data_IF_960358654176
#
_entry.id   IF_960358654176
#
_cell.length_a   1.000
_cell.length_b   1.000
_cell.length_c   1.000
_cell.angle_alpha   90.00
_cell.angle_beta   90.00
_cell.angle_gamma   90.00
#
_symmetry.space_group_name_H-M   'P 1'
#
loop_
_entity.id
_entity.type
_entity.pdbx_description
1 polymer ?
#
# COMPACT_ATOMS: atom_id res chain seq x y z
N UNK A 1 42.28 -27.99 9.19
CA UNK A 1 41.32 -29.01 9.69
C UNK A 1 42.32 -30.32 9.48
N UNK A 2 42.25 -30.92 10.18
CA UNK A 2 43.33 -32.64 10.08
C UNK A 2 41.93 -33.69 10.14
N UNK A 3 41.58 -33.86 9.38
CA UNK A 3 40.91 -35.34 9.10
C UNK A 3 41.62 -37.07 9.77
N UNK A 4 41.04 -37.14 10.90
CA UNK A 4 42.18 -37.94 11.91
C UNK A 4 41.27 -39.44 11.63
N UNK A 5 41.80 -40.19 10.70
CA UNK A 5 41.10 -41.70 10.73
C UNK A 5 39.45 -41.41 10.28
N UNK A 6 38.65 -41.80 11.05
CA UNK A 6 36.84 -41.37 11.16
C UNK A 6 36.79 -40.89 11.32
N UNK A 7 36.95 -40.15 12.49
CA UNK A 7 36.61 -39.30 13.48
C UNK A 7 36.49 -37.90 13.45
N UNK A 8 35.76 -37.06 13.62
CA UNK A 8 35.68 -35.69 13.79
C UNK A 8 35.95 -35.05 14.39
N UNK A 9 37.10 -34.35 14.93
CA UNK A 9 37.65 -33.39 15.85
C UNK A 9 36.71 -32.57 16.35
N UNK A 10 36.66 -32.12 17.82
CA UNK A 10 35.44 -31.60 18.82
C UNK A 10 34.94 -30.54 17.90
N UNK A 11 36.15 -30.22 16.72
CA UNK A 11 35.78 -28.36 16.32
C UNK A 11 34.93 -28.49 14.70
N UNK A 12 34.80 -29.86 14.15
CA UNK A 12 34.16 -29.71 13.39
C UNK A 12 33.01 -31.08 13.04
N UNK A 13 32.06 -30.67 12.46
CA UNK A 13 31.17 -31.66 12.20
C UNK A 13 31.27 -32.40 10.80
N UNK A 14 31.30 -33.75 10.96
CA UNK A 14 31.44 -34.53 9.76
C UNK A 14 30.24 -34.58 8.61
N UNK A 15 30.31 -34.38 7.75
CA UNK A 15 29.06 -34.57 6.66
C UNK A 15 30.11 -35.63 5.41
N UNK A 16 29.01 -36.22 4.37
CA UNK A 16 29.31 -36.98 3.72
C UNK A 16 31.08 -37.07 2.99
N UNK A 17 31.57 -35.59 2.97
CA UNK A 17 32.40 -35.24 2.14
C UNK A 17 33.56 -34.71 2.64
N UNK A 18 33.48 -34.47 4.18
CA UNK A 18 34.79 -33.97 4.70
C UNK A 18 34.22 -33.31 6.04
N UNK A 19 35.45 -32.01 6.99
CA UNK A 19 34.79 -31.46 8.32
C UNK A 19 34.75 -29.83 8.06
N UNK A 20 33.34 -29.48 8.29
CA UNK A 20 32.96 -28.27 8.40
C UNK A 20 33.04 -27.40 10.02
N UNK A 21 34.20 -26.51 10.20
CA UNK A 21 33.83 -25.65 11.34
C UNK A 21 32.32 -25.59 11.62
N UNK A 22 32.37 -25.64 13.07
CA UNK A 22 31.09 -25.56 14.09
C UNK A 22 30.69 -24.12 13.83
N UNK A 23 31.27 -22.97 13.55
CA UNK A 23 31.60 -21.77 13.38
C UNK A 23 30.59 -21.07 11.74
N UNK A 24 31.32 -21.68 10.66
CA UNK A 24 30.71 -22.23 9.10
C UNK A 24 29.31 -22.54 9.23
N UNK A 25 28.84 -23.81 9.72
CA UNK A 25 27.77 -24.48 9.55
C UNK A 25 26.68 -23.25 9.46
N UNK A 26 26.03 -22.83 8.53
CA UNK A 26 25.02 -22.01 8.40
C UNK A 26 24.30 -23.10 8.49
N UNK A 27 23.05 -23.28 9.88
CA UNK A 27 21.88 -24.32 10.11
C UNK A 27 20.97 -23.13 9.99
N UNK A 28 19.81 -23.28 8.81
CA UNK A 28 18.87 -22.60 8.42
C UNK A 28 17.93 -22.86 9.17
N UNK A 29 17.96 -23.97 9.92
CA UNK A 29 16.47 -24.24 10.84
C UNK A 29 16.75 -23.93 12.09
N UNK A 30 17.81 -24.16 12.23
CA UNK A 30 18.07 -23.32 13.94
C UNK A 30 17.71 -22.66 13.87
N UNK A 31 18.35 -21.55 12.72
CA UNK A 31 17.95 -19.91 12.98
C UNK A 31 16.73 -19.94 12.45
N UNK A 32 15.82 -20.47 11.81
CA UNK A 32 14.54 -20.27 11.93
C UNK A 32 13.57 -20.79 12.94
N UNK A 33 14.22 -21.95 13.89
CA UNK A 33 13.60 -22.51 14.68
C UNK A 33 13.69 -20.89 15.82
N UNK A 34 14.96 -20.63 16.28
CA UNK A 34 15.00 -19.53 17.24
C UNK A 34 13.86 -17.84 16.80
N UNK A 35 14.00 -18.19 15.39
CA UNK A 35 13.26 -17.07 14.61
C UNK A 35 11.84 -16.90 14.92
N UNK A 36 11.30 -18.63 15.08
CA UNK A 36 9.77 -18.75 15.55
C UNK A 36 9.61 -18.80 16.90
N UNK A 37 10.49 -19.28 17.71
CA UNK A 37 10.53 -19.29 19.37
C UNK A 37 10.62 -17.40 19.35
N UNK A 38 10.96 -16.40 19.46
CA UNK A 38 11.26 -15.20 19.47
C UNK A 38 9.58 -14.48 18.64
N UNK A 39 8.97 -15.36 17.62
CA UNK A 39 7.66 -14.68 17.38
C UNK A 39 6.68 -14.96 18.51
N UNK A 40 6.66 -16.39 18.99
CA UNK A 40 5.93 -17.04 20.16
C UNK A 40 6.55 -15.93 21.22
N UNK A 41 7.32 -15.72 21.79
CA UNK A 41 7.65 -14.90 23.06
C UNK A 41 6.95 -13.36 22.77
N UNK A 42 7.37 -12.82 21.75
CA UNK A 42 6.47 -11.64 20.90
C UNK A 42 5.22 -11.40 20.56
N UNK A 43 4.92 -12.90 20.88
CA UNK A 43 3.54 -12.67 20.13
C UNK A 43 1.97 -11.60 21.22
N UNK A 44 2.70 -11.38 22.27
CA UNK A 44 1.29 -10.29 23.02
C UNK A 44 2.08 -8.52 22.12
N UNK A 45 3.19 -8.61 21.88
CA UNK A 45 3.90 -7.46 21.28
C UNK A 45 3.23 -6.37 20.18
N UNK A 46 2.96 -8.01 19.35
CA UNK A 46 2.73 -7.95 17.67
C UNK A 46 1.22 -7.59 18.04
N UNK A 47 0.48 -8.35 18.92
CA UNK A 47 -1.09 -8.17 19.25
C UNK A 47 -1.84 -6.61 19.73
N UNK A 48 -0.72 -6.56 20.53
CA UNK A 48 -0.85 -5.23 21.32
C UNK A 48 -0.64 -3.88 19.77
N UNK A 49 0.25 -3.66 18.93
CA UNK A 49 0.93 -3.24 17.69
C UNK A 49 -0.11 -3.43 17.20
N UNK A 50 -0.63 -4.27 16.13
CA UNK A 50 -2.10 -4.21 15.97
C UNK A 50 -3.10 -3.32 16.51
N UNK A 51 -3.77 -3.76 17.57
CA UNK A 51 -4.49 -2.95 18.19
C UNK A 51 -4.51 -1.67 17.89
N UNK A 52 -2.79 -0.92 18.86
CA UNK A 52 -2.89 0.49 18.64
C UNK A 52 -2.62 1.01 16.77
N UNK A 53 -2.34 0.26 16.15
CA UNK A 53 -2.35 0.51 14.96
C UNK A 53 -4.16 0.91 14.41
N UNK A 54 -4.65 -0.45 14.94
CA UNK A 54 -6.40 0.27 14.16
C UNK A 54 -7.03 1.21 15.03
N UNK A 55 -6.37 1.39 16.14
CA UNK A 55 -6.91 2.29 16.83
C UNK A 55 -6.76 3.89 16.51
N UNK A 56 -5.16 3.93 16.29
CA UNK A 56 -4.96 5.43 15.29
C UNK A 56 -5.23 5.60 14.14
N UNK A 57 -5.68 3.86 13.23
CA UNK A 57 -6.19 4.36 12.20
C UNK A 57 -7.73 5.07 12.51
N UNK A 58 -8.29 4.21 13.30
CA UNK A 58 -9.92 4.61 13.80
C UNK A 58 -9.97 6.28 14.21
N UNK A 59 -9.12 6.92 14.96
CA UNK A 59 -8.93 8.03 15.13
C UNK A 59 -8.23 9.07 14.03
N UNK A 60 -8.09 8.41 13.04
CA UNK A 60 -7.45 9.64 11.89
C UNK A 60 -8.96 8.96 10.72
N UNK A 61 -9.88 8.14 11.25
CA UNK A 61 -11.27 8.35 10.60
C UNK A 61 -11.81 9.53 11.25
N UNK A 62 -12.12 9.84 12.73
CA UNK A 62 -12.91 10.65 13.30
C UNK A 62 -12.22 11.92 12.86
N UNK A 63 -11.20 12.24 12.71
CA UNK A 63 -10.62 13.95 12.39
C UNK A 63 -10.70 13.66 11.43
N UNK A 64 -11.09 12.76 10.10
CA UNK A 64 -11.56 13.39 8.88
C UNK A 64 -12.74 13.28 9.22
N UNK A 65 -13.90 13.36 9.76
CA UNK A 65 -15.04 13.03 10.20
C UNK A 65 -15.52 14.37 10.43
N UNK A 66 -14.64 14.83 11.90
CA UNK A 66 -15.16 15.40 12.75
C UNK A 66 -14.28 17.36 12.86
N UNK A 67 -12.99 16.84 11.85
CA UNK A 67 -12.25 18.46 11.85
C UNK A 67 -11.69 17.75 10.41
N UNK A 68 -11.94 17.80 9.81
CA UNK A 68 -11.93 17.37 7.93
C UNK A 68 -10.59 18.59 7.65
N UNK A 69 -11.62 19.55 7.38
CA UNK A 69 -10.42 21.52 7.36
C UNK A 69 -9.01 21.37 8.34
N UNK A 70 -9.41 21.04 9.33
CA UNK A 70 -7.97 21.45 9.79
C UNK A 70 -7.26 20.17 10.04
N UNK A 71 -7.70 18.66 9.51
CA UNK A 71 -6.80 17.64 9.70
C UNK A 71 -6.07 17.55 8.00
N UNK A 72 -6.62 18.16 7.30
CA UNK A 72 -6.14 18.22 5.35
C UNK A 72 -5.21 19.21 5.64
N UNK A 73 -5.70 20.57 6.37
CA UNK A 73 -4.43 21.36 6.10
C UNK A 73 -3.31 21.33 6.75
N UNK A 74 -3.44 20.52 8.33
CA UNK A 74 -2.40 19.98 8.90
C UNK A 74 -1.52 19.20 8.40
N UNK A 75 -2.18 18.02 7.63
CA UNK A 75 -1.02 17.12 6.99
C UNK A 75 -0.81 17.96 5.63
N UNK A 76 -1.14 18.91 4.88
CA UNK A 76 -0.24 19.42 3.89
C UNK A 76 0.35 20.03 4.22
N UNK A 77 0.60 21.35 5.34
CA UNK A 77 1.68 21.94 5.67
C UNK A 77 2.09 21.10 6.38
N UNK A 78 2.40 20.25 7.62
CA UNK A 78 2.97 19.52 8.81
C UNK A 78 3.96 18.86 7.55
N UNK A 79 3.55 18.20 6.44
CA UNK A 79 3.96 16.88 5.50
C UNK A 79 5.36 17.57 4.49
N UNK A 80 4.70 18.87 4.21
CA UNK A 80 5.71 19.98 3.41
C UNK A 80 7.01 20.73 4.86
N UNK A 81 6.41 21.08 5.70
CA UNK A 81 7.50 21.39 6.92
C UNK A 81 8.75 20.39 7.29
N UNK A 82 7.94 18.53 7.49
CA UNK A 82 8.83 17.49 7.58
C UNK A 82 9.93 17.32 6.68
N UNK A 83 9.21 17.52 5.19
CA UNK A 83 10.53 17.36 4.27
C UNK A 83 10.85 18.38 4.09
N UNK A 84 10.62 19.74 4.23
CA UNK A 84 11.39 20.94 4.69
C UNK A 84 12.71 20.67 5.50
N UNK A 85 12.50 20.65 6.63
CA UNK A 85 13.09 20.16 7.94
C UNK A 85 14.42 18.91 7.47
N UNK A 86 13.44 18.00 6.93
CA UNK A 86 14.53 16.62 6.11
C UNK A 86 16.38 17.28 5.76
N UNK A 87 15.47 18.30 4.50
CA UNK A 87 16.19 18.69 3.66
C UNK A 87 17.21 19.16 4.03
N UNK A 88 17.06 20.16 5.24
CA UNK A 88 17.96 21.09 6.35
C UNK A 88 18.80 20.59 6.86
N UNK A 89 18.48 19.51 7.78
CA UNK A 89 18.97 19.21 8.67
C UNK A 89 20.20 17.93 7.25
N UNK A 90 19.77 17.19 6.66
CA UNK A 90 20.59 16.98 5.41
C UNK A 90 21.50 17.35 5.12
N UNK A 91 21.14 18.74 4.66
CA UNK A 91 22.33 19.56 4.29
C UNK A 91 23.39 19.80 5.04
N UNK A 92 22.83 20.21 6.38
CA UNK A 92 23.81 20.43 7.71
C UNK A 92 24.53 19.69 7.89
N UNK A 93 24.41 18.18 7.50
CA UNK A 93 25.32 16.80 7.90
C UNK A 93 26.04 16.66 6.60
N UNK A 94 25.21 16.78 5.46
CA UNK A 94 26.59 17.15 4.29
C UNK A 94 27.61 18.04 4.49
N UNK A 95 27.27 19.53 4.87
CA UNK A 95 28.41 20.66 5.10
C UNK A 95 29.29 19.92 6.53
N UNK A 96 29.02 18.84 7.65
CA UNK A 96 29.82 18.40 8.37
C UNK A 96 30.72 17.58 7.46
N UNK A 97 30.01 16.30 6.86
CA UNK A 97 30.90 15.51 6.37
C UNK A 97 31.73 16.24 5.29
N UNK A 98 31.42 17.17 4.14
CA UNK A 98 32.06 17.88 3.47
C UNK A 98 33.38 18.41 3.96
N UNK A 99 33.32 19.37 5.27
CA UNK A 99 34.22 20.32 5.59
C UNK A 99 34.65 20.03 6.80
N UNK A 100 34.07 18.70 7.48
CA UNK A 100 35.12 18.59 8.97
C UNK A 100 35.43 16.69 9.16
N UNK A 101 34.82 15.80 8.62
CA UNK A 101 34.88 14.79 8.34
C UNK A 101 35.78 14.01 7.27
N UNK A 102 36.21 14.60 5.95
CA UNK A 102 36.70 14.56 5.11
C UNK A 102 36.60 13.47 4.14
N UNK A 103 34.99 12.43 4.71
CA UNK A 103 34.52 11.65 4.02
C UNK A 103 33.45 11.98 3.48
N UNK A 104 33.93 11.70 1.83
CA UNK A 104 33.22 12.06 0.29
C UNK A 104 32.20 10.98 0.12
N UNK A 105 32.40 10.20 0.37
CA UNK A 105 31.08 8.91 0.54
C UNK A 105 29.79 9.02 0.86
N UNK A 106 29.90 9.58 2.32
CA UNK A 106 28.89 9.87 3.28
C UNK A 106 28.36 11.45 2.94
N UNK A 107 29.60 12.31 2.33
CA UNK A 107 28.76 13.76 2.21
C UNK A 107 27.84 13.31 1.17
N UNK A 108 28.45 12.72 -0.43
CA UNK A 108 27.74 12.25 -1.42
C UNK A 108 26.02 12.12 -1.27
N UNK A 109 26.35 11.45 -0.21
CA UNK A 109 24.50 10.47 -0.02
C UNK A 109 23.74 11.33 1.22
N UNK A 110 24.48 11.95 1.61
CA UNK A 110 23.77 13.72 2.29
C UNK A 110 23.56 14.29 1.01
N UNK A 111 24.03 14.92 0.46
CA UNK A 111 24.13 15.95 -0.35
C UNK A 111 22.98 15.15 -1.56
N UNK A 112 22.56 14.03 -1.95
CA UNK A 112 21.86 13.24 -2.61
C UNK A 112 20.42 13.46 -1.88
N UNK A 113 20.09 13.19 -0.59
CA UNK A 113 19.20 13.15 -0.21
C UNK A 113 18.78 14.80 0.45
N UNK A 114 19.36 15.40 0.50
CA UNK A 114 19.11 17.13 0.44
C UNK A 114 18.42 17.34 -0.59
N UNK A 115 18.98 17.34 -1.65
CA UNK A 115 18.46 17.12 -3.24
C UNK A 115 17.29 17.07 -3.64
N UNK A 116 17.26 15.76 -2.94
CA UNK A 116 15.95 14.95 -3.35
C UNK A 116 14.72 15.39 -2.72
N UNK A 117 15.00 15.61 -1.37
CA UNK A 117 13.89 16.20 -0.32
C UNK A 117 13.72 17.64 -0.42
N UNK A 118 14.61 18.89 -1.39
CA UNK A 118 14.68 19.90 -1.50
C UNK A 118 13.36 19.53 -2.62
N UNK A 119 13.80 19.14 -4.08
CA UNK A 119 13.17 19.30 -4.82
C UNK A 119 11.71 18.52 -4.77
N UNK A 120 11.68 17.64 -3.55
CA UNK A 120 9.74 16.95 -3.17
C UNK A 120 9.47 18.47 -2.55
N UNK A 121 9.62 19.27 -1.73
CA UNK A 121 9.09 20.32 -0.77
C UNK A 121 8.77 20.98 -2.23
N UNK A 122 9.34 21.55 -2.70
CA UNK A 122 9.38 22.73 -4.07
C UNK A 122 8.06 21.92 -5.03
N UNK A 123 8.43 20.93 -5.38
CA UNK A 123 7.15 20.01 -5.68
C UNK A 123 6.11 20.33 -5.02
N UNK A 124 5.78 19.93 -3.68
CA UNK A 124 4.67 19.95 -3.64
C UNK A 124 4.07 21.69 -3.25
N UNK A 125 5.07 22.51 -2.97
CA UNK A 125 4.30 24.02 -2.67
C UNK A 125 3.84 24.55 -4.10
N UNK A 126 4.32 23.67 -5.06
CA UNK A 126 3.78 24.35 -6.52
C UNK A 126 2.93 23.34 -6.98
N UNK A 127 2.68 22.65 -6.60
CA UNK A 127 1.10 21.89 -6.51
C UNK A 127 0.61 22.25 -5.88
N UNK A 128 0.56 22.65 -4.56
CA UNK A 128 -0.23 23.55 -3.66
C UNK A 128 -1.14 24.53 -4.34
N UNK A 129 0.08 25.70 -4.72
CA UNK A 129 0.00 26.61 -5.45
C UNK A 129 -0.86 26.60 -6.65
N UNK A 130 -0.81 25.62 -7.67
CA UNK A 130 -1.53 25.14 -8.96
C UNK A 130 -3.11 24.87 -8.43
N UNK A 131 -3.19 24.14 -7.66
CA UNK A 131 -4.71 23.84 -7.15
C UNK A 131 -5.39 24.06 -6.18
N UNK A 132 -4.76 24.96 -5.29
CA UNK A 132 -5.35 25.54 -4.15
C UNK A 132 -6.71 25.90 -4.14
N UNK A 133 -7.58 26.46 -5.04
CA UNK A 133 -8.88 26.65 -5.48
C UNK A 133 -9.46 25.41 -6.07
N UNK A 134 -8.90 23.98 -6.22
CA UNK A 134 -9.18 22.94 -6.31
C UNK A 134 -9.33 22.02 -4.67
N UNK A 135 -8.09 22.61 -3.27
CA UNK A 135 -8.21 21.92 -2.20
C UNK A 135 -9.56 22.26 -1.58
N UNK A 136 -10.83 22.63 -1.88
CA UNK A 136 -11.87 23.12 -1.43
C UNK A 136 -12.91 21.98 -1.83
N UNK A 137 -12.86 21.35 -2.87
CA UNK A 137 -13.39 20.19 -3.40
C UNK A 137 -12.70 19.47 -3.19
N UNK A 138 -11.59 18.96 -2.67
CA UNK A 138 -11.32 17.49 -2.20
C UNK A 138 -11.62 17.39 -0.45
N UNK A 139 -11.17 18.60 -0.12
CA UNK A 139 -11.89 18.50 1.61
C UNK A 139 -13.92 18.23 1.41
N UNK A 140 -14.75 19.10 0.73
CA UNK A 140 -15.93 18.21 0.36
C UNK A 140 -16.26 16.97 0.06
N UNK A 141 -14.93 16.26 -0.63
CA UNK A 141 -14.83 14.93 -0.94
C UNK A 141 -14.91 14.17 0.24
N UNK A 142 -13.74 14.46 1.16
CA UNK A 142 -12.98 13.84 2.30
C UNK A 142 -14.67 13.90 3.73
N UNK A 143 -15.51 15.12 3.68
CA UNK A 143 -16.34 15.19 4.37
C UNK A 143 -17.07 14.30 4.35
N UNK A 144 -18.02 14.45 2.89
CA UNK A 144 -18.85 13.51 2.56
C UNK A 144 -18.49 11.90 2.72
N UNK A 145 -17.05 11.31 2.06
CA UNK A 145 -16.69 10.08 2.33
C UNK A 145 -16.49 10.18 3.54
N UNK A 146 -16.03 10.84 4.71
CA UNK A 146 -16.20 10.07 6.01
C UNK A 146 -17.54 10.18 6.65
N UNK A 147 -18.42 10.80 6.10
CA UNK A 147 -20.03 11.02 6.64
C UNK A 147 -20.52 9.50 5.99
N UNK A 148 -20.22 9.23 4.35
CA UNK A 148 -20.91 7.73 3.82
C UNK A 148 -20.09 6.72 4.59
N UNK A 149 -19.23 6.84 5.09
CA UNK A 149 -18.41 5.48 5.84
C UNK A 149 -19.18 5.42 7.44
N UNK A 150 -19.44 6.21 8.13
CA UNK A 150 -20.03 6.04 9.22
C UNK A 150 -21.34 5.79 9.34
N UNK A 151 -22.34 6.33 8.31
CA UNK A 151 -23.24 6.05 7.98
C UNK A 151 -23.63 4.61 7.40
N UNK A 152 -23.11 3.70 6.92
CA UNK A 152 -23.37 2.99 6.21
C UNK A 152 -22.63 1.86 7.50
N UNK A 153 -23.47 0.86 7.77
CA UNK A 153 -23.39 -0.12 8.84
C UNK A 153 -21.89 -0.73 8.27
N UNK A 154 -21.39 -1.24 8.96
CA UNK A 154 -20.20 -2.63 9.28
C UNK A 154 -19.06 -2.20 8.18
N UNK A 155 -19.04 -0.90 7.41
CA UNK A 155 -17.91 -0.44 6.59
C UNK A 155 -16.67 -0.36 7.31
N UNK A 156 -16.45 -0.19 8.79
CA UNK A 156 -15.01 0.36 9.38
C UNK A 156 -14.91 -1.44 9.92
N UNK A 157 -15.74 -2.43 9.47
CA UNK A 157 -15.16 -3.54 10.23
C UNK A 157 -14.00 -4.37 8.60
N UNK A 158 -14.83 -3.53 7.05
CA UNK A 158 -14.22 -4.41 6.35
C UNK A 158 -12.63 -4.61 6.30
N UNK A 159 -11.81 -3.62 6.37
CA UNK A 159 -10.64 -3.58 6.84
C UNK A 159 -10.21 -4.99 7.41
N UNK A 160 -10.92 -5.25 8.45
CA UNK A 160 -10.03 -6.58 9.15
C UNK A 160 -10.88 -7.84 8.53
N UNK A 161 -11.40 -7.62 7.46
CA UNK A 161 -12.07 -8.87 6.55
C UNK A 161 -11.29 -8.74 5.45
N UNK A 162 -10.40 -7.85 5.19
CA UNK A 162 -9.27 -7.95 3.61
C UNK A 162 -8.36 -8.63 4.72
N UNK A 163 -7.64 -7.83 5.48
CA UNK A 163 -6.24 -7.62 6.63
C UNK A 163 -6.04 -9.24 6.82
N UNK A 164 -7.12 -10.25 7.40
CA UNK A 164 -6.67 -11.51 7.43
C UNK A 164 -6.29 -12.44 6.09
N UNK A 165 -6.81 -12.31 5.45
CA UNK A 165 -6.82 -13.24 3.88
C UNK A 165 -5.35 -12.99 3.73
N UNK A 166 -4.89 -11.63 3.45
CA UNK A 166 -3.59 -10.48 3.24
C UNK A 166 -2.55 -11.52 4.10
N UNK A 167 -2.39 -11.34 5.55
CA UNK A 167 -1.52 -11.56 6.35
C UNK A 167 -1.56 -13.07 5.81
N UNK A 168 -2.54 -14.43 5.86
CA UNK A 168 -2.70 -15.66 6.00
C UNK A 168 -2.00 -16.16 4.62
N UNK A 169 -1.96 -14.94 3.28
CA UNK A 169 -1.75 -15.60 2.21
C UNK A 169 0.17 -15.24 2.11
N UNK A 170 0.50 -14.14 3.06
CA UNK A 170 2.27 -13.41 3.56
C UNK A 170 2.80 -14.83 4.42
N UNK A 171 1.54 -15.44 5.21
CA UNK A 171 2.95 -16.63 6.21
C UNK A 171 2.58 -17.66 5.20
N UNK A 172 1.83 -18.28 4.84
CA UNK A 172 1.78 -19.49 3.42
C UNK A 172 2.77 -19.53 2.51
N UNK A 173 3.12 -17.64 2.11
CA UNK A 173 4.16 -17.36 1.05
C UNK A 173 5.52 -17.59 1.82
N UNK A 174 5.51 -17.15 2.97
CA UNK A 174 6.82 -17.27 3.65
C UNK A 174 7.50 -18.44 4.29
N UNK A 175 6.20 -19.73 4.49
CA UNK A 175 6.47 -20.47 5.04
C UNK A 175 6.64 -21.44 3.49
N UNK A 176 5.86 -21.13 2.39
CA UNK A 176 6.50 -22.41 1.52
C UNK A 176 7.96 -21.73 0.80
N UNK A 177 8.20 -20.24 0.37
CA UNK A 177 9.55 -19.97 0.36
C UNK A 177 10.80 -20.87 1.63
N UNK A 178 10.85 -20.69 2.93
CA UNK A 178 11.59 -21.60 3.65
C UNK A 178 11.49 -23.15 3.52
N UNK A 179 10.58 -23.80 3.38
CA UNK A 179 10.32 -25.37 2.41
C UNK A 179 11.22 -25.37 1.09
N UNK A 180 11.08 -24.51 0.62
CA UNK A 180 11.56 -24.88 -0.46
C UNK A 180 13.37 -23.95 -0.35
N UNK A 181 14.04 -23.43 0.49
CA UNK A 181 15.06 -23.36 0.91
C UNK A 181 16.00 -23.97 1.49
N UNK A 182 15.06 -25.01 2.59
CA UNK A 182 15.21 -26.38 3.17
C UNK A 182 15.91 -27.38 2.21
N UNK A 183 14.80 -27.72 1.10
CA UNK A 183 14.86 -28.76 0.21
C UNK A 183 16.11 -28.49 -0.95
N UNK A 184 16.37 -27.50 -1.18
CA UNK A 184 18.03 -27.44 -1.46
C UNK A 184 19.09 -28.62 -2.00
N UNK A 185 19.43 -29.15 -2.84
CA UNK A 185 20.36 -30.79 -3.21
C UNK A 185 21.66 -30.18 -3.30
N UNK A 186 22.37 -30.70 -2.79
CA UNK A 186 23.75 -30.38 -2.48
C UNK A 186 24.35 -30.74 -4.61
N UNK A 187 25.27 -30.05 -4.85
CA UNK A 187 25.79 -30.19 -6.15
C UNK A 187 27.06 -29.47 -6.38
N UNK A 188 28.06 -30.49 -7.04
CA UNK A 188 29.36 -30.37 -6.90
C UNK A 188 29.59 -29.44 -7.93
N UNK A 189 29.88 -28.12 -7.78
CA UNK A 189 30.32 -27.13 -8.44
C UNK A 189 31.97 -27.27 -8.50
N UNK A 190 33.14 -27.59 -9.77
CA UNK A 190 34.06 -28.07 -9.21
C UNK A 190 34.54 -29.12 -8.08
N UNK A 191 35.38 -28.48 -7.58
CA UNK A 191 36.46 -29.15 -6.00
C UNK A 191 35.49 -28.78 -4.91
N UNK A 192 33.83 -27.82 -5.37
CA UNK A 192 33.32 -26.96 -3.97
C UNK A 192 32.42 -27.97 -3.89
N UNK A 193 31.28 -28.39 -3.11
CA UNK A 193 29.52 -28.85 -2.87
C UNK A 193 29.00 -27.50 -2.74
N UNK A 194 27.95 -27.09 -3.32
CA UNK A 194 27.07 -25.56 -3.07
C UNK A 194 25.84 -26.23 -3.04
N UNK A 195 25.01 -25.67 -2.04
CA UNK A 195 23.67 -26.25 -2.22
C UNK A 195 23.09 -25.22 -3.38
N UNK A 196 22.22 -25.82 -3.99
CA UNK A 196 21.88 -25.02 -5.70
C UNK A 196 20.16 -25.44 -5.86
N UNK A 197 19.84 -24.07 -6.15
CA UNK A 197 18.48 -24.55 -6.77
C UNK A 197 17.85 -25.37 -7.93
N UNK A 198 17.10 -26.60 -7.70
CA UNK A 198 16.71 -27.06 -9.00
C UNK A 198 15.95 -26.43 -9.66
N UNK A 199 15.92 -26.56 -11.52
CA UNK A 199 15.44 -25.90 -12.26
C UNK A 199 13.37 -25.50 -11.76
N UNK A 200 13.04 -26.88 -11.53
CA UNK A 200 11.73 -26.70 -10.68
C UNK A 200 11.48 -25.71 -9.39
N UNK A 201 12.09 -25.81 -8.55
CA UNK A 201 12.18 -25.68 -7.35
C UNK A 201 12.09 -23.55 -7.71
N UNK A 202 13.47 -23.48 -8.32
CA UNK A 202 13.07 -21.89 -9.37
C UNK A 202 12.17 -21.43 -9.41
N UNK A 203 11.30 -22.70 -10.60
CA UNK A 203 10.24 -22.10 -11.13
C UNK A 203 8.99 -21.93 -9.56
N UNK A 204 9.06 -22.97 -9.29
CA UNK A 204 7.93 -23.27 -8.02
C UNK A 204 7.90 -21.52 -7.16
N UNK A 205 9.38 -21.16 -7.05
CA UNK A 205 9.50 -19.94 -5.93
C UNK A 205 8.82 -18.63 -6.95
N UNK A 206 9.20 -18.27 -8.21
CA UNK A 206 8.63 -17.66 -9.29
C UNK A 206 7.01 -17.40 -9.13
N UNK A 207 6.81 -18.84 -9.15
CA UNK A 207 4.95 -19.07 -9.40
C UNK A 207 4.88 -18.26 -8.10
N UNK A 208 5.10 -19.18 -6.94
CA UNK A 208 4.78 -18.77 -5.26
C UNK A 208 4.77 -16.96 -5.04
N UNK A 209 5.80 -16.59 -5.45
CA UNK A 209 5.92 -15.13 -5.56
C UNK A 209 4.95 -14.34 -6.20
N UNK A 210 4.41 -14.67 -7.45
CA UNK A 210 3.49 -13.93 -8.65
C UNK A 210 1.89 -14.36 -7.66
N UNK A 211 1.95 -15.80 -7.03
CA UNK A 211 0.46 -16.01 -6.49
C UNK A 211 0.33 -14.87 -5.61
N UNK A 212 1.37 -14.76 -4.24
CA UNK A 212 0.84 -14.04 -3.47
C UNK A 212 0.64 -12.24 -3.47
N UNK A 213 1.46 -11.64 -4.78
CA UNK A 213 1.35 -10.56 -5.07
C UNK A 213 -0.44 -10.44 -5.80
N UNK A 214 -0.57 -11.37 -6.70
CA UNK A 214 -2.11 -11.50 -7.35
C UNK A 214 -3.47 -11.54 -5.93
N UNK A 215 -2.95 -12.51 -4.71
CA UNK A 215 -4.26 -12.92 -3.91
C UNK A 215 -4.03 -11.26 -3.34
N UNK A 216 -2.83 -10.79 -2.98
CA UNK A 216 -3.08 -9.38 -2.61
C UNK A 216 -4.04 -8.37 -3.49
N UNK A 217 -3.67 -8.14 -4.78
CA UNK A 217 -4.23 -7.50 -5.15
C UNK A 217 -5.37 -7.71 -5.84
N UNK A 218 -6.04 -8.71 -5.69
CA UNK A 218 -7.57 -9.52 -5.72
C UNK A 218 -8.30 -8.99 -4.35
N UNK A 219 -7.03 -9.14 -3.35
CA UNK A 219 -8.46 -8.97 -2.22
C UNK A 219 -8.53 -7.08 -2.03
N UNK A 220 -7.60 -6.34 -2.67
CA UNK A 220 -7.82 -5.10 -2.52
C UNK A 220 -8.81 -4.59 -2.90
N UNK A 221 -8.66 -5.15 -4.52
CA UNK A 221 -9.77 -5.28 -5.99
C UNK A 221 -11.31 -5.27 -5.19
N UNK A 222 -11.46 -6.72 -4.33
CA UNK A 222 -12.46 -7.09 -3.63
C UNK A 222 -12.91 -6.18 -2.77
N UNK A 223 -12.51 -5.56 -1.87
CA UNK A 223 -12.49 -4.46 -0.77
C UNK A 223 -12.98 -3.11 -1.58
N UNK A 224 -12.11 -2.76 -2.37
CA UNK A 224 -12.92 -1.83 -3.17
C UNK A 224 -14.21 -1.37 -4.24
N UNK A 225 -14.44 -2.61 -4.86
CA UNK A 225 -15.33 -3.41 -5.05
C UNK A 225 -16.66 -2.94 -4.47
N UNK A 226 -16.77 -3.79 -3.62
CA UNK A 226 -17.54 -3.93 -2.28
C UNK A 226 -17.75 -2.59 -1.62
N UNK A 227 -17.04 -1.69 -1.79
CA UNK A 227 -17.03 -0.26 -0.44
C UNK A 227 -18.16 0.84 -1.85
N UNK A 228 -17.42 -0.01 -3.23
CA UNK A 228 -17.93 1.53 -4.28
C UNK A 228 -19.22 0.81 -4.63
N UNK A 229 -19.67 -0.02 -4.70
CA UNK A 229 -21.29 -0.64 -4.46
C UNK A 229 -22.30 -0.20 -3.31
N UNK A 230 -21.74 -0.37 -2.25
CA UNK A 230 -22.32 0.47 -1.31
C UNK A 230 -22.50 1.71 -1.25
N UNK A 231 -21.31 2.75 -1.50
CA UNK A 231 -21.26 3.78 -1.47
C UNK A 231 -22.43 4.43 -2.94
N UNK A 232 -22.47 3.72 -3.79
CA UNK A 232 -23.22 4.20 -4.94
C UNK A 232 -24.69 4.16 -4.45
N UNK A 233 -24.93 3.06 -3.93
CA UNK A 233 -26.42 2.79 -3.52
C UNK A 233 -26.55 3.80 -2.48
N UNK A 234 -25.13 4.18 -1.13
CA UNK A 234 -25.76 5.34 -0.19
C UNK A 234 -26.05 6.38 -0.78
N UNK A 235 -24.85 6.56 -2.10
CA UNK A 235 -25.31 8.13 -2.86
C UNK A 235 -26.45 8.64 -3.90
N UNK A 236 -27.05 7.46 -4.06
CA UNK A 236 -28.28 7.40 -5.36
C UNK A 236 -29.57 7.64 -4.41
N UNK A 237 -29.41 7.06 -2.68
CA UNK A 237 -30.81 7.62 -2.32
C UNK A 237 -30.82 8.42 -1.10
N UNK A 238 -31.99 8.90 -1.62
CA UNK A 238 -32.64 10.40 -1.29
C UNK A 238 -32.81 10.63 0.04
N UNK A 239 -33.73 9.54 0.49
CA UNK A 239 -33.76 9.09 2.15
C UNK A 239 -33.29 7.81 2.40
N UNK A 240 -32.15 8.10 3.63
CA UNK A 240 -31.24 7.17 4.05
C UNK A 240 -31.90 6.33 4.78
N UNK A 241 -33.40 6.56 5.43
CA UNK A 241 -34.02 5.60 6.29
C UNK A 241 -34.44 4.25 5.52
N UNK A 242 -34.49 4.41 4.05
CA UNK A 242 -34.70 3.30 3.20
C UNK A 242 -33.35 2.42 2.69
N UNK A 243 -32.38 2.72 3.31
CA UNK A 243 -31.38 2.07 2.97
C UNK A 243 -31.51 0.93 3.66
N UNK A 244 -31.45 -0.49 3.26
CA UNK A 244 -31.41 -1.84 3.92
C UNK A 244 -29.95 -2.60 3.53
N UNK A 245 -29.13 -2.19 5.10
CA UNK A 245 -27.97 -3.17 4.48
C UNK A 245 -27.10 -3.14 3.23
N UNK A 246 -26.57 -1.75 2.86
CA UNK A 246 -25.96 -1.60 1.40
C UNK A 246 -24.65 -2.44 1.49
N UNK A 247 -23.95 -2.52 1.96
CA UNK A 247 -22.35 -3.10 2.40
C UNK A 247 -23.08 -4.85 2.03
N UNK A 248 -24.43 -5.72 2.91
CA UNK A 248 -24.41 -7.10 2.55
C UNK A 248 -24.81 -6.78 1.12
N UNK A 249 -25.64 -6.23 0.80
CA UNK A 249 -26.10 -6.20 -1.14
C UNK A 249 -25.06 -6.04 -1.73
N UNK A 250 -24.20 -5.28 -1.69
CA UNK A 250 -22.79 -5.16 -2.69
C UNK A 250 -21.92 -6.28 -2.22
N UNK A 251 -21.85 -6.85 -1.28
CA UNK A 251 -20.98 -8.08 -0.95
C UNK A 251 -21.78 -9.49 -1.92
N UNK A 252 -22.78 -9.81 -1.94
CA UNK A 252 -23.65 -10.79 -2.01
C UNK A 252 -23.58 -10.09 -3.39
N UNK A 253 -23.52 -8.93 -4.23
CA UNK A 253 -23.69 -8.89 -5.82
C UNK A 253 -22.58 -9.08 -6.08
N UNK A 254 -21.49 -8.82 -5.60
CA UNK A 254 -19.75 -8.97 -5.81
C UNK A 254 -19.75 -10.36 -6.24
N UNK A 255 -20.03 -11.20 -4.94
CA UNK A 255 -19.83 -12.66 -4.89
C UNK A 255 -20.44 -13.53 -6.09
N UNK A 256 -21.99 -13.01 -6.64
CA UNK A 256 -22.65 -13.77 -7.54
C UNK A 256 -22.10 -13.28 -8.82
N UNK A 257 -22.30 -12.06 -8.98
CA UNK A 257 -21.83 -11.63 -10.79
C UNK A 257 -20.96 -10.79 -11.19
N UNK A 258 -19.45 -10.41 -9.89
CA UNK A 258 -18.43 -9.75 -9.85
C UNK A 258 -17.37 -10.38 -9.83
N UNK A 259 -17.21 -11.48 -8.50
CA UNK A 259 -15.89 -11.77 -8.92
C UNK A 259 -14.77 -11.86 -9.93
N UNK A 260 -15.12 -12.42 -10.74
CA UNK A 260 -14.90 -12.39 -11.82
C UNK A 260 -14.16 -11.08 -13.04
N UNK A 261 -14.85 -9.73 -12.67
CA UNK A 261 -14.16 -8.86 -12.57
C UNK A 261 -12.96 -8.33 -11.72
N UNK A 262 -12.99 -8.02 -10.59
CA UNK A 262 -11.79 -8.08 -9.99
C UNK A 262 -10.63 -9.24 -10.07
N UNK A 263 -10.99 -10.51 -10.26
CA UNK A 263 -9.72 -11.26 -10.82
C UNK A 263 -9.33 -10.86 -11.95
N UNK A 264 -10.03 -10.92 -12.83
CA UNK A 264 -9.31 -10.08 -14.49
C UNK A 264 -8.45 -8.85 -14.08
N UNK A 265 -8.87 -7.69 -13.23
CA UNK A 265 -8.29 -6.74 -12.95
C UNK A 265 -6.82 -6.72 -12.18
N UNK A 266 -6.94 -7.35 -11.42
CA UNK A 266 -6.06 -7.71 -10.45
C UNK A 266 -5.05 -8.73 -11.16
N UNK A 267 -5.52 -9.50 -11.51
CA UNK A 267 -4.75 -10.45 -12.67
C UNK A 267 -3.67 -9.65 -13.99
N UNK A 268 -4.24 -8.91 -14.51
CA UNK A 268 -3.42 -8.04 -15.70
C UNK A 268 -2.85 -7.20 -14.59
N UNK A 269 -3.21 -5.97 -13.65
CA UNK A 269 -1.98 -5.47 -12.97
C UNK A 269 -1.02 -6.16 -12.23
N UNK A 270 -0.94 -8.03 -11.50
CA UNK A 270 -0.56 -8.47 -11.19
C UNK A 270 1.00 -8.83 -11.96
N UNK A 271 0.42 -9.35 -13.37
CA UNK A 271 1.33 -9.80 -14.91
C UNK A 271 2.13 -8.44 -14.89
N UNK A 272 1.72 -7.56 -15.29
CA UNK A 272 2.79 -6.03 -14.93
C UNK A 272 3.53 -5.82 -13.95
N UNK A 273 3.34 -6.18 -12.47
CA UNK A 273 3.99 -5.91 -11.42
C UNK A 273 5.04 -6.97 -11.44
N UNK A 274 4.88 -8.41 -11.58
CA UNK A 274 5.59 -9.23 -12.19
C UNK A 274 6.79 -9.34 -13.21
N UNK A 275 6.50 -9.14 -14.10
CA UNK A 275 7.27 -8.61 -15.37
C UNK A 275 8.55 -7.68 -14.89
N UNK A 276 7.92 -6.16 -14.48
CA UNK A 276 8.51 -4.98 -13.87
C UNK A 276 9.57 -5.82 -12.86
N UNK A 277 9.20 -6.77 -11.69
CA UNK A 277 10.44 -7.29 -10.63
C UNK A 277 11.66 -8.12 -11.75
N UNK A 278 10.64 -8.73 -12.93
CA UNK A 278 11.40 -9.44 -13.55
C UNK A 278 13.08 -8.69 -13.93
N UNK A 279 12.28 -7.85 -14.83
CA UNK A 279 13.03 -6.85 -15.96
C UNK A 279 14.32 -6.07 -14.46
N UNK A 280 13.34 -5.40 -13.67
CA UNK A 280 14.35 -5.08 -12.58
C UNK A 280 15.38 -5.56 -12.17
N UNK A 281 15.31 -7.17 -11.98
CA UNK A 281 15.91 -8.15 -11.34
C UNK A 281 17.39 -8.41 -12.20
N UNK A 282 17.05 -8.66 -13.73
CA UNK A 282 17.59 -8.93 -14.79
C UNK A 282 18.93 -7.50 -15.57
N UNK A 283 17.83 -6.47 -15.26
CA UNK A 283 19.05 -5.03 -15.24
C UNK A 283 20.22 -4.92 -14.78
N UNK A 284 21.49 -5.39 -15.25
CA UNK A 284 22.35 -5.26 -14.46
C UNK A 284 23.17 -3.20 -14.47
N UNK A 285 22.88 -2.77 -15.53
CA UNK A 285 23.01 -1.62 -16.35
C UNK A 285 22.03 -0.64 -15.00
N UNK A 286 22.50 0.98 -13.99
CA UNK A 286 21.28 1.43 -13.79
C UNK A 286 20.99 2.03 -14.59
N UNK A 287 21.20 2.70 -16.20
CA UNK A 287 20.58 3.62 -16.81
C UNK A 287 19.39 2.65 -17.25
N UNK A 288 19.64 0.76 -17.71
CA UNK A 288 18.36 0.13 -17.69
C UNK A 288 17.32 -0.07 -16.91
N UNK A 289 17.81 0.26 -15.37
CA UNK A 289 17.11 -0.07 -14.39
C UNK A 289 16.14 0.98 -14.40
N UNK A 290 16.69 2.54 -14.43
CA UNK A 290 15.98 3.44 -14.10
C UNK A 290 14.82 3.50 -15.49
N UNK A 291 15.02 3.59 -16.54
CA UNK A 291 13.93 3.07 -17.66
C UNK A 291 13.23 2.19 -17.70
N UNK A 292 13.28 0.90 -17.31
CA UNK A 292 12.24 -0.36 -16.73
C UNK A 292 11.98 0.34 -15.69
N UNK A 293 11.98 1.21 -14.51
CA UNK A 293 11.40 1.72 -13.38
C UNK A 293 10.10 2.64 -14.27
N UNK A 294 10.70 3.39 -15.10
CA UNK A 294 10.05 4.85 -15.58
C UNK A 294 8.62 4.30 -16.03
N UNK A 295 9.09 3.39 -16.87
CA UNK A 295 7.98 2.82 -17.98
C UNK A 295 6.89 1.97 -17.36
N UNK A 296 7.40 1.13 -17.01
CA UNK A 296 6.61 0.24 -15.78
C UNK A 296 5.64 0.91 -14.88
N UNK A 297 6.59 1.66 -14.39
CA UNK A 297 5.80 2.47 -13.17
C UNK A 297 4.66 3.22 -14.10
N UNK A 298 4.82 3.78 -15.12
CA UNK A 298 3.45 4.87 -15.92
C UNK A 298 2.29 3.82 -16.12
N UNK A 299 3.40 2.62 -16.52
CA UNK A 299 1.85 1.64 -17.48
C UNK A 299 0.88 0.93 -15.69
N UNK A 300 1.59 0.99 -14.82
CA UNK A 300 0.94 0.26 -13.45
C UNK A 300 0.42 1.31 -12.79
N UNK A 301 0.65 2.59 -13.05
CA UNK A 301 -0.58 3.85 -12.65
C UNK A 301 -1.54 4.15 -13.26
N UNK A 302 -1.49 3.80 -14.82
CA UNK A 302 -2.12 3.47 -15.66
C UNK A 302 -3.36 2.75 -15.52
N UNK A 303 -2.89 1.46 -15.67
CA UNK A 303 -3.43 0.37 -15.01
C UNK A 303 -4.29 0.26 -13.85
N UNK A 304 -3.60 0.73 -12.65
CA UNK A 304 -4.53 0.64 -11.24
C UNK A 304 -5.62 1.90 -11.39
N UNK A 305 -5.51 3.11 -11.98
CA UNK A 305 -6.47 3.75 -12.24
C UNK A 305 -7.53 3.33 -13.06
N UNK A 306 -7.62 3.04 -14.11
CA UNK A 306 -8.32 2.02 -15.29
C UNK A 306 -8.55 1.03 -14.04
N UNK A 307 -8.48 0.27 -13.73
CA UNK A 307 -9.19 -0.63 -12.50
C UNK A 307 -9.97 -0.48 -11.34
N UNK A 308 -9.42 0.48 -10.53
CA UNK A 308 -9.96 1.04 -9.97
C UNK A 308 -11.76 2.02 -10.36
N UNK A 309 -11.50 2.59 -11.20
CA UNK A 309 -12.52 3.24 -12.15
C UNK A 309 -13.29 2.72 -12.54
N UNK A 310 -13.14 1.42 -13.06
CA UNK A 310 -13.55 0.25 -13.44
C UNK A 310 -14.58 -0.56 -12.78
N UNK A 311 -14.21 -0.75 -11.76
CA UNK A 311 -14.53 -0.84 -10.35
C UNK A 311 -15.52 -0.64 -9.72
N UNK A 312 -15.52 1.10 -10.39
CA UNK A 312 -16.88 1.83 -9.36
C UNK A 312 -18.11 1.59 -10.65
N UNK A 313 -17.58 1.96 -11.75
CA UNK A 313 -18.54 1.36 -12.81
C UNK A 313 -19.02 0.48 -12.43
N UNK A 314 -18.52 -0.69 -12.75
CA UNK A 314 -19.36 -2.16 -12.76
C UNK A 314 -20.37 -2.03 -11.63
N UNK A 315 -19.49 -1.99 -10.09
CA UNK A 315 -20.31 -1.56 -9.03
C UNK A 315 -21.81 -0.77 -9.05
N UNK A 316 -21.62 0.44 -10.15
CA UNK A 316 -22.98 0.85 -10.42
C UNK A 316 -24.03 0.68 -11.02
N UNK A 317 -23.30 -0.03 -12.41
CA UNK A 317 -23.96 -0.35 -13.39
C UNK A 317 -24.29 -1.83 -14.04
N UNK A 318 -23.75 -2.47 -13.42
CA UNK A 318 -23.54 -4.01 -13.45
C UNK A 318 -22.40 -4.16 -15.09
N UNK A 319 -22.07 -3.45 -15.35
CA UNK A 319 -21.19 -3.80 -16.94
C UNK A 319 -20.11 -4.24 -16.46
N UNK A 320 -19.61 -5.31 -17.87
CA UNK A 320 -18.51 -6.05 -17.50
C UNK A 320 -17.03 -4.90 -17.35
N UNK A 321 -16.32 -6.01 -17.19
CA UNK A 321 -14.89 -4.69 -16.91
C UNK A 321 -14.40 -4.06 -18.00
N UNK A 322 -14.07 -4.18 -18.92
CA UNK A 322 -13.59 -3.57 -20.14
C UNK A 322 -14.52 -2.20 -20.49
N UNK A 323 -15.93 -2.68 -20.59
CA UNK A 323 -16.77 -1.35 -21.13
C UNK A 323 -17.30 -0.41 -19.54
N UNK A 324 -17.10 -1.11 -18.36
CA UNK A 324 -16.91 0.21 -17.44
C UNK A 324 -16.01 0.87 -17.16
N UNK A 325 -14.57 0.32 -17.76
CA UNK A 325 -13.37 0.65 -17.73
C UNK A 325 -13.17 1.92 -18.82
N UNK A 326 -13.81 1.75 -20.11
CA UNK A 326 -14.53 2.69 -20.84
C UNK A 326 -15.22 3.81 -20.60
N UNK A 327 -15.97 3.32 -20.10
CA UNK A 327 -17.17 4.47 -19.46
C UNK A 327 -16.39 5.74 -18.35
N UNK A 328 -15.78 5.03 -17.53
CA UNK A 328 -14.85 5.55 -16.17
C UNK A 328 -13.82 6.52 -16.95
N UNK A 329 -12.98 6.19 -17.88
CA UNK A 329 -12.50 6.82 -18.72
C UNK A 329 -13.32 8.26 -19.74
N UNK A 330 -13.63 7.61 -20.09
CA UNK A 330 -15.03 9.13 -21.34
C UNK A 330 -15.21 9.71 -20.05
N UNK A 331 -15.56 8.97 -18.65
CA UNK A 331 -16.38 10.46 -17.75
C UNK A 331 -15.19 10.94 -16.38
N UNK A 332 -13.78 10.69 -16.58
CA UNK A 332 -12.74 11.28 -15.99
C UNK A 332 -12.19 11.96 -17.32
N UNK A 333 -11.98 11.77 -18.33
CA UNK A 333 -11.59 12.86 -19.12
C UNK A 333 -12.10 14.44 -19.44
N UNK A 334 -13.63 14.07 -19.74
CA UNK A 334 -14.24 15.34 -19.70
C UNK A 334 -14.14 16.08 -17.95
N UNK A 335 -14.00 15.54 -17.20
CA UNK A 335 -13.52 16.27 -15.66
C UNK A 335 -12.01 16.25 -15.16
N UNK A 336 -11.17 16.27 -16.46
CA UNK A 336 -9.84 16.17 -16.39
C UNK A 336 -9.47 16.60 -14.77
N UNK A 337 -9.46 18.19 -14.73
CA UNK A 337 -8.93 18.66 -14.01
C UNK A 337 -9.30 19.01 -12.42
N UNK A 338 -10.69 17.83 -12.08
CA UNK A 338 -10.79 17.65 -11.17
C UNK A 338 -10.22 16.17 -10.74
N UNK A 339 -10.19 15.52 -11.68
CA UNK A 339 -9.54 14.37 -11.43
C UNK A 339 -7.62 14.87 -11.01
N UNK A 340 -7.65 15.17 -11.37
CA UNK A 340 -6.27 15.71 -11.65
C UNK A 340 -6.01 16.51 -10.11
N UNK A 341 -6.91 17.30 -9.39
CA UNK A 341 -6.82 17.49 -8.44
C UNK A 341 -7.05 16.52 -6.95
N UNK A 342 -8.06 15.80 -7.25
CA UNK A 342 -8.54 14.68 -6.32
C UNK A 342 -6.97 13.72 -6.11
N UNK A 343 -6.93 13.05 -7.38
CA UNK A 343 -5.85 12.46 -7.38
C UNK A 343 -4.56 12.74 -7.11
N UNK A 344 -4.02 14.05 -7.37
CA UNK A 344 -2.61 14.65 -6.53
C UNK A 344 -3.10 15.01 -5.38
N UNK A 345 -3.73 15.69 -4.72
CA UNK A 345 -3.74 15.90 -3.63
C UNK A 345 -4.45 14.84 -2.69
N UNK A 346 -5.52 14.58 -3.30
CA UNK A 346 -6.21 13.60 -2.08
C UNK A 346 -5.34 12.39 -2.11
N UNK A 347 -4.26 11.70 -3.10
CA UNK A 347 -3.47 10.73 -2.51
C UNK A 347 -2.56 11.16 -1.46
N UNK A 348 -1.92 12.52 -2.04
CA UNK A 348 -0.62 12.88 -0.91
C UNK A 348 -1.37 12.96 0.15
N UNK A 349 -2.21 13.56 0.85
CA UNK A 349 -3.20 13.66 1.85
C UNK A 349 -3.22 12.13 2.82
N UNK A 350 -3.71 11.23 1.72
CA UNK A 350 -3.85 10.01 3.07
C UNK A 350 -2.81 9.56 2.21
N UNK A 351 -1.12 9.43 1.57
CA UNK A 351 -0.22 9.10 2.05
C UNK A 351 0.54 9.69 3.26
N UNK A 352 0.15 10.85 3.41
CA UNK A 352 1.31 11.45 4.87
C UNK A 352 0.53 10.83 6.17
N UNK A 353 -1.06 10.97 5.52
CA UNK A 353 -1.53 10.40 6.90
C UNK A 353 -1.57 8.71 7.17
N UNK A 354 -0.99 7.99 6.21
CA UNK A 354 -0.68 6.68 6.27
C UNK A 354 0.81 6.45 6.92
N UNK A 355 1.73 7.35 6.17
CA UNK A 355 3.10 7.13 6.69
C UNK A 355 2.98 7.68 8.06
N UNK A 356 2.36 8.45 8.49
CA UNK A 356 2.76 9.45 10.07
C UNK A 356 1.75 8.27 10.68
N UNK A 357 1.01 7.05 10.78
CA UNK A 357 0.34 6.14 11.30
C UNK A 357 1.26 5.03 11.60
N UNK A 358 1.80 4.65 10.40
CA UNK A 358 3.05 4.09 10.95
C UNK A 358 4.11 3.95 11.51
N UNK A 359 4.72 5.78 11.02
CA UNK A 359 5.52 5.90 12.00
C UNK A 359 5.56 5.57 13.52
N UNK A 360 4.13 6.57 13.86
CA UNK A 360 4.07 6.76 15.43
C UNK A 360 4.12 5.39 15.21
N UNK A 361 3.06 4.03 14.95
CA UNK A 361 2.55 3.33 15.58
C UNK A 361 4.56 2.26 15.61
N UNK A 362 4.99 2.24 15.05
CA UNK A 362 5.82 1.74 14.72
C UNK A 362 7.21 2.27 16.12
N UNK A 363 6.98 3.58 16.04
CA UNK A 363 7.81 3.98 17.45
C UNK A 363 7.38 3.58 18.72
N UNK A 364 5.78 3.49 18.67
CA UNK A 364 5.10 3.00 19.97
C UNK A 364 5.68 1.37 19.96
N UNK A 365 5.60 0.23 18.96
CA UNK A 365 5.42 -0.78 19.23
C UNK A 365 7.54 -1.40 19.13
N UNK A 366 8.31 -0.86 19.07
CA UNK A 366 9.99 -0.68 19.32
C UNK A 366 9.96 -0.04 20.84
N UNK A 367 9.17 0.53 21.39
CA UNK A 367 9.22 1.14 22.76
C UNK A 367 8.92 -0.51 23.77
N UNK A 368 7.80 -0.75 23.74
CA UNK A 368 7.32 -1.47 23.73
C UNK A 368 8.21 -3.18 23.95
N UNK A 369 8.96 -3.25 22.53
CA UNK A 369 9.74 -4.42 22.26
C UNK A 369 11.12 -4.33 23.33
N UNK A 370 11.42 -2.93 23.29
CA UNK A 370 12.57 -2.67 23.88
C UNK A 370 11.98 -2.63 25.68
N UNK A 371 11.20 -2.70 26.18
CA UNK A 371 11.08 -2.35 27.54
C UNK A 371 10.79 -4.06 27.90
N UNK A 372 10.32 -5.09 26.65
CA UNK A 372 10.24 -6.60 27.37
C UNK A 372 11.63 -7.29 27.65
N UNK A 373 12.87 -6.86 27.15
CA UNK A 373 13.90 -7.64 27.41
C UNK A 373 14.19 -8.28 26.51
N UNK A 374 13.53 -8.13 25.40
CA UNK A 374 13.55 -10.01 24.26
C UNK A 374 14.96 -9.84 23.50
N UNK A 375 15.56 -10.81 23.38
CA UNK A 375 16.82 -11.30 22.75
C UNK A 375 16.26 -10.62 21.49
N UNK A 376 15.33 -11.28 20.48
CA UNK A 376 14.98 -11.00 19.24
C UNK A 376 14.51 -9.82 18.87
N UNK A 377 14.57 -8.92 19.21
CA UNK A 377 13.84 -7.08 19.07
C UNK A 377 13.97 -6.87 17.93
N UNK A 378 14.96 -7.20 16.76
CA UNK A 378 15.06 -6.70 15.73
C UNK A 378 14.26 -7.34 14.92
N UNK A 379 13.88 -9.04 14.74
CA UNK A 379 13.36 -9.50 14.26
C UNK A 379 11.50 -9.32 14.54
N UNK A 380 10.93 -9.27 16.00
CA UNK A 380 9.71 -8.79 16.27
C UNK A 380 9.28 -7.70 15.83
N UNK A 381 10.65 -6.24 15.54
CA UNK A 381 10.27 -4.95 15.12
C UNK A 381 9.88 -5.11 13.50
N UNK A 382 10.77 -6.02 12.87
CA UNK A 382 9.75 -5.81 11.26
C UNK A 382 9.08 -6.85 11.40
N UNK A 383 8.76 -7.75 11.82
CA UNK A 383 6.99 -7.77 12.03
C UNK A 383 6.13 -7.55 12.22
N UNK A 384 6.44 -6.45 13.00
CA UNK A 384 5.54 -5.52 13.78
C UNK A 384 5.20 -4.70 12.40
N UNK A 385 6.34 -4.18 11.76
CA UNK A 385 6.41 -3.18 10.85
C UNK A 385 5.29 -3.62 9.66
N UNK A 386 5.81 -4.90 9.13
CA UNK A 386 5.30 -5.28 8.04
C UNK A 386 3.13 -5.61 8.04
N UNK A 387 3.39 -6.04 9.68
CA UNK A 387 1.62 -5.96 9.72
C UNK A 387 1.11 -4.11 9.70
N UNK A 388 2.18 -3.83 10.53
CA UNK A 388 1.02 -2.31 10.45
C UNK A 388 0.90 -1.71 9.06
N UNK A 389 1.93 -1.50 8.52
CA UNK A 389 2.03 -1.40 7.39
C UNK A 389 0.66 -2.11 6.63
N UNK A 390 0.55 -3.02 6.42
CA UNK A 390 -0.16 -4.16 5.69
C UNK A 390 -2.21 -3.23 6.14
N UNK A 391 -1.91 -2.84 7.60
CA UNK A 391 -3.27 -2.86 8.30
C UNK A 391 -3.51 -1.46 8.23
N UNK A 392 -2.69 -0.33 7.94
CA UNK A 392 -2.91 1.10 7.65
C UNK A 392 -3.40 1.11 6.05
N UNK A 393 -2.58 0.27 5.29
CA UNK A 393 -2.78 -0.04 3.50
C UNK A 393 -4.11 -0.22 3.60
N UNK A 394 -4.76 -1.82 4.11
CA UNK A 394 -6.18 -1.65 4.32
C UNK A 394 -7.11 -0.80 4.88
N UNK A 395 -7.13 -0.08 6.03
CA UNK A 395 -7.88 0.79 6.25
C UNK A 395 -8.08 2.15 5.78
N UNK A 396 -7.14 2.47 5.24
CA UNK A 396 -7.00 4.07 4.35
C UNK A 396 -7.77 3.53 2.67
N UNK A 397 -7.63 2.02 2.27
CA UNK A 397 -8.46 1.53 1.39
C UNK A 397 -9.95 1.84 1.16
N UNK A 398 -10.17 1.96 2.26
CA UNK A 398 -11.86 2.27 2.92
C UNK A 398 -12.03 3.62 2.24
N UNK A 399 -11.21 4.52 2.46
CA UNK A 399 -11.53 6.10 2.37
C UNK A 399 -11.10 6.54 0.71
N UNK A 400 -10.16 5.92 0.66
CA UNK A 400 -9.58 5.83 -0.53
C UNK A 400 -10.77 5.73 -1.50
N UNK A 401 -11.43 4.21 -1.64
CA UNK A 401 -12.47 3.58 -2.38
C UNK A 401 -14.08 4.38 -2.08
N UNK A 402 -13.90 4.96 -1.56
CA UNK A 402 -15.00 6.04 -0.64
C UNK A 402 -14.96 7.18 -1.60
N UNK A 403 -13.87 7.60 -1.53
CA UNK A 403 -13.60 9.30 -2.14
C UNK A 403 -13.74 8.50 -3.75
N UNK A 404 -13.16 7.87 -4.47
CA UNK A 404 -12.68 7.33 -5.93
C UNK A 404 -14.63 7.54 -6.34
N UNK A 405 -15.25 6.42 -5.65
CA UNK A 405 -16.56 6.23 -5.88
C UNK A 405 -17.55 7.46 -5.73
N UNK A 406 -17.57 8.35 -4.38
CA UNK A 406 -18.13 9.49 -4.33
C UNK A 406 -17.57 10.41 -5.86
N UNK A 407 -16.64 10.43 -6.02
CA UNK A 407 -16.24 11.37 -7.09
C UNK A 407 -17.36 10.46 -8.85
N UNK A 408 -17.05 9.57 -8.62
CA UNK A 408 -17.61 8.63 -9.84
C UNK A 408 -19.20 9.00 -9.76
N UNK A 409 -19.71 8.51 -8.31
CA UNK A 409 -21.11 8.91 -8.59
C UNK A 409 -21.67 9.90 -8.97
N UNK A 410 -20.73 11.55 -8.28
CA UNK A 410 -20.77 13.20 -8.64
C UNK A 410 -21.15 12.98 -10.14
N UNK A 411 -19.82 12.73 -10.73
CA UNK A 411 -19.59 12.54 -12.77
C UNK A 411 -20.71 12.34 -13.22
N UNK A 412 -21.25 11.21 -12.63
CA UNK A 412 -22.20 10.30 -13.77
C UNK A 412 -23.91 11.36 -13.23
N UNK A 413 -23.98 11.70 -11.54
CA UNK A 413 -25.12 12.58 -11.29
C UNK A 413 -25.12 14.03 -12.21
N UNK A 414 -23.93 14.34 -12.08
CA UNK A 414 -23.99 15.88 -13.24
C UNK A 414 -24.35 15.53 -14.99
N UNK A 415 -23.95 14.04 -15.05
CA UNK A 415 -23.93 13.91 -16.54
C UNK A 415 -25.94 13.96 -17.01
N UNK A 416 -26.37 13.06 -15.89
CA UNK A 416 -27.91 12.59 -16.20
C UNK A 416 -28.37 13.62 -15.10
N UNK A 417 -28.52 14.20 -14.33
CA UNK A 417 -29.54 15.22 -14.32
C UNK A 417 -28.92 16.85 -13.95
N UNK A 418 -29.76 17.86 -14.51
CA UNK A 418 -29.76 18.89 -14.64
C UNK A 418 -30.09 19.86 -14.21
N UNK A 419 -30.14 19.55 -12.69
CA UNK A 419 -30.33 20.32 -11.54
C UNK A 419 -32.06 21.12 -11.23
N UNK A 420 -32.46 21.31 -12.45
CA UNK A 420 -34.20 21.59 -12.69
C UNK A 420 -35.09 20.94 -13.14
N UNK A 421 -35.23 20.02 -14.27
CA UNK A 421 -36.37 18.95 -14.55
C UNK A 421 -35.70 17.82 -14.00
N UNK A 422 -34.49 17.20 -13.63
CA UNK A 422 -34.34 16.86 -12.88
C UNK A 422 -32.87 16.66 -11.72
N UNK A 423 -33.94 16.48 -10.19
CA UNK A 423 -32.60 17.21 -9.26
C UNK A 423 -31.32 16.74 -9.12
N UNK A 424 -30.70 17.39 -8.71
CA UNK A 424 -29.49 16.40 -8.48
C UNK A 424 -29.06 15.30 -7.11
N UNK A 425 -28.28 14.53 -6.71
CA UNK A 425 -28.71 13.40 -5.91
C UNK A 425 -27.54 14.11 -5.25
N UNK A 426 -26.01 14.78 -5.77
CA UNK A 426 -25.44 15.44 -4.82
C UNK A 426 -26.01 16.56 -3.82
N UNK A 427 -24.86 16.64 -2.50
CA UNK A 427 -25.49 17.58 -1.20
C UNK A 427 -24.94 19.05 -1.92
N UNK A 428 -25.60 19.92 -1.55
CA UNK A 428 -25.71 21.12 -2.09
C UNK A 428 -24.24 21.84 -1.76
N UNK A 429 -23.60 21.54 -0.56
CA UNK A 429 -22.11 21.79 -0.72
C UNK A 429 -21.12 21.75 -2.28
N UNK A 430 -21.64 20.20 -2.41
CA UNK A 430 -20.80 19.64 -3.48
C UNK A 430 -20.95 20.60 -4.98
N UNK A 431 -22.19 20.70 -4.97
CA UNK A 431 -23.28 21.76 -5.94
C UNK A 431 -22.65 22.88 -6.25
N UNK A 432 -22.62 23.83 -4.95
CA UNK A 432 -22.16 25.06 -5.07
C UNK A 432 -20.32 25.19 -5.65
N UNK A 433 -19.53 24.03 -5.04
CA UNK A 433 -18.22 24.11 -5.70
C UNK A 433 -17.91 23.90 -7.05
N UNK A 434 -19.20 23.18 -7.90
CA UNK A 434 -18.97 23.25 -9.09
C UNK A 434 -19.58 24.68 -9.74
N UNK A 435 -20.80 25.08 -9.29
CA UNK A 435 -21.34 26.00 -10.02
C UNK A 435 -20.11 27.33 -10.26
N UNK A 436 -19.37 27.13 -8.81
CA UNK A 436 -18.90 28.10 -8.91
C UNK A 436 -17.17 27.89 -9.52
N UNK A 437 -16.76 26.60 -10.21
CA UNK A 437 -15.82 25.91 -10.89
C UNK A 437 -15.72 26.33 -12.14
N UNK A 438 -17.39 26.44 -12.85
CA UNK A 438 -17.80 26.55 -14.08
C UNK A 438 -17.68 28.34 -14.28
N UNK A 439 -18.02 29.02 -12.94
CA UNK A 439 -18.23 30.43 -13.57
C UNK A 439 -17.11 31.27 -13.06
N UNK A 440 -15.69 30.34 -13.24
CA UNK A 440 -14.15 31.09 -13.33
C UNK A 440 -13.62 30.70 -14.63
N UNK A 441 -14.70 29.65 -15.43
CA UNK A 441 -13.64 29.46 -16.77
C UNK A 441 -14.73 30.14 -18.25
N UNK A 442 -15.96 30.93 -17.66
CA UNK A 442 -16.88 31.96 -18.26
C UNK A 442 -16.94 33.26 -18.20
#
# INVERSE_FOLDING_TARGET
MTFNGNECTDTCKKDYFGCFSEKEVFDPVEKFKKFLNGIEEGTWIIMTSLVTCSALCLVMLLLFKYAVDFTVWFLLIGGMGVTAIGACLSWGQYRRYATYNGDSKKAKKYFELALTLGLITVGMVILLICFIKRVKLVIQLFKESAKAIFEIPGMIYLPFLTFVPVILSLVLYTVLCFYMYTARTLQQVGSNLEYDFDGAMVFTLILNFFMFIWIALFMYGAQYMIISGAVSAWFFTRDKNYLDRPLRTSFMVFVKYHLGTVFLGSLIIAIVTFIKAILRSLSSNNRTRWIVECCCNEILAFLKLFSKNAYVQTAMHGQPFFKSGGRAVSLLVSNVENVIAINSIGDFILAIAQVLIVVINSLLSYQIAKASENENLAGIFIICLIFNIFMVITFFAIFEATIDSMFMCFCEDSLINDGMSRPYYMTKGLRQLIENSKAVFQ
#
